data_IF_191182214237
#
_entry.id   IF_191182214237
#
_cell.length_a   1.000
_cell.length_b   1.000
_cell.length_c   1.000
_cell.angle_alpha   90.00
_cell.angle_beta   90.00
_cell.angle_gamma   90.00
#
_symmetry.space_group_name_H-M   'P 1'
#
loop_
_entity.id
_entity.type
_entity.pdbx_description
1 polymer ?
#
# COMPACT_ATOMS: atom_id res chain seq x y z
N UNK A 1 10.43 -28.79 3.66
CA UNK A 1 10.05 -28.16 2.49
C UNK A 1 10.65 -27.17 2.17
N UNK A 2 11.41 -27.04 1.11
CA UNK A 2 11.53 -25.76 0.66
C UNK A 2 10.75 -24.36 0.54
N UNK A 3 10.92 -23.20 1.15
CA UNK A 3 9.94 -21.57 0.97
C UNK A 3 10.11 -21.14 -0.23
N UNK A 4 8.70 -21.42 -0.84
CA UNK A 4 8.32 -21.31 -2.16
C UNK A 4 9.06 -19.98 -2.36
N UNK A 5 9.24 -20.09 -3.97
CA UNK A 5 9.92 -19.15 -4.15
C UNK A 5 9.18 -17.93 -5.04
N UNK A 6 9.05 -16.68 -4.90
CA UNK A 6 8.17 -15.62 -5.38
C UNK A 6 8.98 -14.51 -6.04
N UNK A 7 8.19 -14.65 -7.51
CA UNK A 7 8.56 -12.91 -8.43
C UNK A 7 7.44 -12.05 -7.69
N UNK A 8 7.82 -10.73 -7.71
CA UNK A 8 6.75 -9.48 -7.59
C UNK A 8 7.39 -9.03 -8.82
N UNK A 9 5.93 -8.52 -9.34
CA UNK A 9 5.98 -7.90 -10.58
C UNK A 9 4.93 -6.73 -10.04
N UNK A 10 5.86 -5.35 -10.36
CA UNK A 10 5.54 -3.62 -10.07
C UNK A 10 5.65 -4.06 -8.58
N UNK A 11 6.41 -4.48 -8.00
CA UNK A 11 6.63 -4.35 -6.63
C UNK A 11 6.52 -3.21 -5.71
N UNK A 12 6.62 -2.18 -6.70
CA UNK A 12 6.45 -0.41 -5.36
C UNK A 12 8.19 -0.35 -4.49
N UNK A 13 7.43 -0.40 -3.17
CA UNK A 13 7.92 -0.23 -2.41
C UNK A 13 8.22 -1.55 -1.29
N UNK A 14 7.97 -2.91 -1.76
CA UNK A 14 7.97 -4.22 -1.62
C UNK A 14 6.85 -4.49 -0.45
N UNK A 15 5.96 -4.15 -0.16
CA UNK A 15 4.57 -4.47 0.74
C UNK A 15 3.92 -5.63 0.87
N UNK A 16 3.79 -6.30 -0.81
CA UNK A 16 3.27 -7.61 -0.90
C UNK A 16 4.89 -8.77 -0.92
N UNK A 17 5.88 -8.00 -1.20
CA UNK A 17 6.85 -8.65 -0.87
C UNK A 17 7.19 -9.61 0.79
N UNK A 18 7.04 -8.47 1.73
CA UNK A 18 6.98 -8.47 3.47
C UNK A 18 5.72 -9.54 3.56
N UNK A 19 4.64 -9.29 3.33
CA UNK A 19 3.52 -10.01 3.66
C UNK A 19 3.88 -11.48 3.42
N UNK A 20 4.29 -11.59 2.17
CA UNK A 20 5.03 -13.25 1.64
C UNK A 20 6.24 -13.64 2.37
N UNK A 21 7.17 -13.15 2.75
CA UNK A 21 8.57 -13.22 3.57
C UNK A 21 7.83 -13.61 5.12
N UNK A 22 6.96 -12.86 5.77
CA UNK A 22 6.28 -12.81 6.81
C UNK A 22 5.39 -14.43 6.99
N UNK A 23 5.55 -14.84 5.62
CA UNK A 23 4.30 -16.24 6.08
C UNK A 23 5.21 -17.05 5.56
N UNK A 24 6.63 -16.94 5.21
CA UNK A 24 7.86 -18.18 5.35
C UNK A 24 7.99 -18.00 3.52
N UNK A 25 7.60 -17.62 2.66
CA UNK A 25 8.14 -17.56 1.31
C UNK A 25 9.33 -16.71 1.38
N UNK A 26 9.93 -17.34 -0.16
CA UNK A 26 11.11 -16.47 -0.15
C UNK A 26 10.92 -15.84 -1.94
N UNK A 27 11.07 -14.19 -1.71
CA UNK A 27 11.17 -13.57 -2.87
C UNK A 27 11.99 -13.64 -3.31
N UNK A 28 12.39 -14.03 -4.48
CA UNK A 28 14.26 -14.33 -5.35
C UNK A 28 13.96 -13.06 -6.43
N UNK A 29 13.05 -12.62 -6.59
CA UNK A 29 12.97 -11.82 -7.73
C UNK A 29 12.13 -10.32 -7.52
N UNK A 30 12.28 -9.23 -8.02
CA UNK A 30 11.71 -8.23 -7.97
C UNK A 30 11.85 -7.31 -9.12
N UNK A 31 10.76 -6.79 -10.23
CA UNK A 31 10.41 -5.75 -11.32
C UNK A 31 9.69 -4.90 -10.93
N UNK A 32 10.63 -3.49 -10.86
CA UNK A 32 10.19 -2.01 -10.46
C UNK A 32 10.89 -0.89 -11.29
N UNK A 33 9.77 0.09 -11.82
CA UNK A 33 10.26 0.77 -12.61
C UNK A 33 11.11 2.64 -12.13
N UNK A 34 10.30 2.25 -10.72
CA UNK A 34 10.45 3.73 -9.98
C UNK A 34 11.66 3.12 -9.22
N UNK A 35 12.59 4.64 -9.69
CA UNK A 35 14.12 3.73 -9.03
C UNK A 35 14.18 4.03 -6.83
N UNK A 36 13.33 5.14 -6.44
CA UNK A 36 12.83 5.46 -5.18
C UNK A 36 12.27 4.10 -4.53
N UNK A 37 11.22 3.40 -5.21
CA UNK A 37 10.88 2.42 -4.76
C UNK A 37 11.84 1.39 -5.32
N UNK A 38 12.19 0.87 -6.06
CA UNK A 38 13.10 -0.08 -6.03
C UNK A 38 14.61 0.02 -5.02
N UNK A 39 15.06 1.54 -4.73
CA UNK A 39 15.50 1.31 -3.72
C UNK A 39 14.95 0.90 -2.63
N UNK A 40 14.26 1.39 -2.08
CA UNK A 40 13.62 1.21 -0.71
C UNK A 40 13.53 -0.46 -0.47
N UNK A 41 12.79 -1.12 -1.97
CA UNK A 41 12.74 -2.77 -2.00
C UNK A 41 13.80 -3.21 -1.53
N UNK A 42 15.00 -2.90 -1.99
CA UNK A 42 16.30 -3.48 -1.61
C UNK A 42 17.07 -3.04 -0.70
N UNK A 43 16.81 -2.24 -0.36
CA UNK A 43 17.14 -1.80 1.43
C UNK A 43 16.38 -2.66 2.40
N UNK A 44 15.59 -3.33 2.29
CA UNK A 44 14.78 -4.12 2.98
C UNK A 44 14.27 -5.51 2.78
N UNK A 45 15.01 -5.86 0.98
CA UNK A 45 14.88 -7.23 1.17
C UNK A 45 16.27 -8.11 0.51
N UNK A 46 16.85 -7.68 1.63
CA UNK A 46 18.03 -8.52 1.20
C UNK A 46 18.49 -9.78 0.42
N UNK A 47 18.74 -9.79 -0.60
CA UNK A 47 19.22 -10.89 -1.16
C UNK A 47 17.83 -11.56 -2.48
N UNK A 48 17.29 -10.32 -2.59
CA UNK A 48 16.36 -10.49 -3.69
C UNK A 48 17.13 -9.78 -4.61
N UNK A 49 16.54 -10.10 -6.14
CA UNK A 49 17.43 -9.72 -7.65
C UNK A 49 15.71 -8.62 -7.86
N UNK A 50 16.76 -7.11 -8.00
CA UNK A 50 16.17 -6.02 -8.55
C UNK A 50 16.60 -5.86 -9.98
N UNK A 51 15.17 -5.91 -11.14
CA UNK A 51 15.29 -5.62 -12.09
C UNK A 51 14.63 -3.94 -12.28
N UNK A 52 16.04 -3.20 -11.93
CA UNK A 52 14.92 -1.67 -12.11
C UNK A 52 14.84 -1.60 -13.43
N UNK A 53 13.50 -0.74 -14.07
CA UNK A 53 13.16 -0.29 -15.14
C UNK A 53 11.91 -0.96 -15.54
N UNK A 54 11.25 -0.35 -16.87
CA UNK A 54 9.95 -0.68 -17.35
C UNK A 54 10.13 -2.06 -18.01
N UNK A 55 8.56 -2.68 -17.31
CA UNK A 55 8.78 -4.31 -17.82
C UNK A 55 8.79 -4.59 -18.92
N UNK A 56 8.48 -4.14 -19.41
CA UNK A 56 8.11 -3.52 -21.53
C UNK A 56 9.35 -3.84 -22.07
N UNK A 57 10.85 -3.30 -21.43
CA UNK A 57 12.22 -3.00 -21.87
C UNK A 57 12.74 -4.51 -21.47
N UNK A 58 12.25 -5.89 -20.71
CA UNK A 58 13.08 -6.64 -20.56
C UNK A 58 12.19 -7.75 -21.04
N UNK A 59 13.28 -8.60 -22.18
CA UNK A 59 13.07 -9.67 -22.51
C UNK A 59 12.84 -10.88 -21.76
N UNK A 60 12.32 -12.17 -22.18
CA UNK A 60 11.97 -12.91 -21.41
C UNK A 60 13.38 -13.66 -21.04
N UNK A 61 14.25 -14.12 -22.36
CA UNK A 61 15.93 -14.67 -21.96
C UNK A 61 16.24 -13.94 -20.84
N UNK A 62 16.39 -12.58 -21.03
CA UNK A 62 16.82 -12.26 -19.90
C UNK A 62 16.48 -11.89 -18.23
N UNK A 63 15.04 -12.14 -18.39
CA UNK A 63 14.34 -11.91 -17.26
C UNK A 63 14.85 -13.77 -16.40
N UNK A 64 14.53 -14.60 -17.43
CA UNK A 64 15.02 -15.90 -16.94
C UNK A 64 16.67 -16.32 -16.44
N UNK A 65 17.64 -15.30 -17.06
CA UNK A 65 18.61 -15.82 -16.70
C UNK A 65 19.18 -15.29 -15.06
N UNK A 66 18.51 -14.10 -15.19
CA UNK A 66 18.16 -13.43 -14.01
C UNK A 66 17.53 -14.17 -13.06
N UNK A 67 16.22 -14.36 -13.08
CA UNK A 67 15.53 -15.04 -12.04
C UNK A 67 14.83 -16.66 -12.64
N UNK A 68 15.76 -17.14 -12.65
CA UNK A 68 15.93 -18.87 -13.28
C UNK A 68 14.46 -19.55 -12.96
N UNK A 69 14.18 -19.48 -11.70
CA UNK A 69 12.90 -20.56 -11.39
C UNK A 69 12.24 -19.82 -10.37
N UNK A 70 10.99 -20.00 -10.01
CA UNK A 70 10.05 -19.39 -9.06
C UNK A 70 8.39 -20.16 -9.15
N UNK A 71 8.05 -20.54 -7.99
CA UNK A 71 7.00 -20.93 -7.46
C UNK A 71 5.83 -19.82 -7.81
N UNK A 72 5.86 -19.02 -7.91
CA UNK A 72 4.32 -17.78 -7.43
C UNK A 72 4.95 -16.58 -7.97
N UNK A 73 3.85 -15.94 -8.93
CA UNK A 73 4.07 -14.65 -8.81
C UNK A 73 3.08 -13.88 -8.14
N UNK A 74 3.26 -12.83 -7.83
CA UNK A 74 2.75 -11.27 -6.79
C UNK A 74 2.38 -10.06 -7.80
N UNK A 75 2.13 -9.62 -8.18
CA UNK A 75 2.17 -8.26 -8.38
C UNK A 75 0.88 -7.52 -8.17
N UNK A 76 0.88 -6.11 -8.46
CA UNK A 76 -0.47 -5.22 -8.53
C UNK A 76 -0.11 -4.19 -10.02
N UNK A 77 -0.35 -4.44 -11.27
CA UNK A 77 -0.50 -3.59 -12.17
C UNK A 77 -1.03 -2.58 -12.35
N UNK A 78 -0.76 -1.51 -12.82
CA UNK A 78 -1.61 -0.31 -12.34
C UNK A 78 -2.53 0.01 -13.58
N UNK A 79 -3.84 -0.19 -12.71
CA UNK A 79 -5.04 0.00 -13.49
C UNK A 79 -5.97 1.25 -14.06
N UNK A 80 -4.66 1.80 -13.77
CA UNK A 80 -4.83 3.49 -14.38
C UNK A 80 -5.17 3.69 -15.83
N UNK A 81 -5.25 2.58 -16.95
CA UNK A 81 -5.81 2.92 -18.09
C UNK A 81 -7.10 2.31 -18.12
N UNK A 82 -7.84 1.63 -17.03
CA UNK A 82 -9.26 1.40 -16.82
C UNK A 82 -10.15 2.12 -15.58
N UNK A 83 -8.92 3.19 -14.88
CA UNK A 83 -9.89 4.08 -14.82
C UNK A 83 -10.87 4.81 -14.96
N UNK A 84 -12.02 5.05 -14.52
CA UNK A 84 -13.22 5.63 -15.23
C UNK A 84 -13.04 7.39 -14.92
N UNK A 85 -11.91 7.67 -13.81
CA UNK A 85 -12.13 9.02 -13.74
C UNK A 85 -11.03 9.83 -15.10
N UNK A 86 -11.05 8.87 -15.81
CA UNK A 86 -9.68 9.22 -16.98
C UNK A 86 -10.62 9.49 -18.14
N UNK A 87 -10.35 10.58 -19.09
CA UNK A 87 -11.14 10.79 -20.13
C UNK A 87 -10.82 9.40 -21.32
N UNK A 88 -9.33 8.79 -21.27
CA UNK A 88 -9.33 7.71 -21.94
C UNK A 88 -9.17 6.25 -21.32
N UNK A 89 -10.21 6.20 -20.41
CA UNK A 89 -10.63 5.17 -19.76
C UNK A 89 -10.97 3.58 -20.69
N UNK A 90 -10.16 2.20 -20.91
CA UNK A 90 -10.11 1.50 -21.78
C UNK A 90 -10.05 1.75 -22.90
N UNK A 91 -9.15 2.88 -23.70
CA UNK A 91 -8.19 2.83 -25.09
C UNK A 91 -7.45 1.63 -24.88
N UNK A 92 -7.85 0.29 -26.00
CA UNK A 92 -6.70 -0.90 -26.21
C UNK A 92 -5.55 -0.36 -26.76
N UNK A 93 -5.32 1.13 -26.89
CA UNK A 93 -3.54 2.20 -26.94
C UNK A 93 -3.39 2.26 -25.89
N UNK A 94 -4.23 3.05 -24.54
CA UNK A 94 -3.31 3.50 -23.41
C UNK A 94 -2.12 2.38 -23.12
N UNK A 95 -0.81 2.86 -23.30
CA UNK A 95 0.05 2.33 -22.79
C UNK A 95 0.07 1.35 -21.64
N UNK A 96 -1.00 1.52 -20.57
CA UNK A 96 -1.05 1.39 -19.08
C UNK A 96 -1.71 -0.06 -19.29
N UNK A 97 -2.36 -0.41 -20.14
CA UNK A 97 -3.22 -1.66 -20.80
C UNK A 97 -2.18 -2.81 -20.96
N UNK A 98 -1.24 -2.50 -21.54
CA UNK A 98 -0.11 -3.58 -21.72
C UNK A 98 1.00 -3.75 -20.47
N UNK A 99 0.51 -3.13 -19.57
CA UNK A 99 1.11 -3.84 -17.42
C UNK A 99 0.69 -5.01 -17.73
N UNK A 100 -0.90 -5.38 -17.71
CA UNK A 100 -1.62 -6.58 -17.53
C UNK A 100 -1.05 -7.81 -18.43
N UNK A 101 -0.70 -6.86 -19.84
CA UNK A 101 -0.50 -7.82 -20.70
C UNK A 101 0.95 -8.49 -20.05
N UNK A 102 1.96 -7.89 -19.68
CA UNK A 102 3.09 -7.79 -19.59
C UNK A 102 3.20 -8.90 -17.84
N UNK A 103 2.33 -8.50 -17.25
CA UNK A 103 1.63 -9.23 -15.97
C UNK A 103 1.52 -10.91 -16.81
N UNK A 104 0.85 -10.90 -18.13
CA UNK A 104 0.37 -12.38 -18.38
C UNK A 104 1.54 -13.24 -19.22
N UNK A 105 2.17 -12.03 -19.72
CA UNK A 105 3.52 -12.77 -20.80
C UNK A 105 4.55 -13.26 -19.57
N UNK A 106 4.51 -12.88 -18.51
CA UNK A 106 5.89 -13.49 -17.34
C UNK A 106 5.07 -14.82 -16.78
N UNK A 107 3.46 -14.54 -16.79
CA UNK A 107 2.79 -15.74 -16.16
C UNK A 107 2.73 -16.94 -17.20
N UNK A 108 3.00 -16.84 -18.27
CA UNK A 108 3.05 -18.08 -19.51
C UNK A 108 4.35 -18.35 -20.06
N UNK A 109 5.40 -16.95 -19.42
CA UNK A 109 6.84 -17.79 -19.24
C UNK A 109 7.55 -18.55 -18.55
N UNK A 110 6.75 -18.37 -17.22
CA UNK A 110 7.47 -19.50 -15.63
C UNK A 110 6.19 -20.40 -15.57
N UNK A 111 4.81 -20.10 -15.84
CA UNK A 111 4.08 -20.83 -15.16
C UNK A 111 4.20 -21.74 -14.16
N UNK A 112 4.00 -20.35 -13.41
CA UNK A 112 4.26 -21.05 -11.95
C UNK A 112 2.91 -21.66 -10.98
N UNK A 113 2.81 -22.81 -10.22
CA UNK A 113 1.94 -22.60 -9.49
C UNK A 113 0.72 -22.10 -8.75
N UNK A 114 1.34 -20.29 -8.55
CA UNK A 114 0.18 -19.88 -8.36
C UNK A 114 0.57 -18.23 -8.52
N UNK A 115 -0.87 -17.60 -8.76
CA UNK A 115 -0.51 -16.11 -9.36
C UNK A 115 -1.11 -15.23 -8.73
N UNK A 116 -1.03 -14.42 -7.88
CA UNK A 116 -1.34 -13.32 -7.28
C UNK A 116 -1.66 -11.84 -7.48
N UNK A 117 -2.88 -11.56 -8.04
CA UNK A 117 -2.79 -10.10 -8.44
C UNK A 117 -3.58 -8.68 -7.83
N UNK A 118 -3.49 -8.02 -6.92
CA UNK A 118 -3.88 -7.13 -6.43
C UNK A 118 -3.99 -6.12 -7.20
N UNK A 119 -5.60 -5.16 -7.48
CA UNK A 119 -5.96 -4.12 -7.75
C UNK A 119 -6.99 -3.37 -6.67
N UNK A 120 -7.24 -2.28 -6.85
CA UNK A 120 -8.53 -1.25 -6.68
C UNK A 120 -9.97 -2.04 -6.89
N UNK A 121 -10.70 -1.60 -5.60
CA UNK A 121 -12.00 -2.59 -6.21
C UNK A 121 -12.72 -2.35 -7.01
N UNK A 122 -12.50 -0.76 -7.52
CA UNK A 122 -12.84 -0.31 -9.16
C UNK A 122 -12.60 -1.31 -10.15
N UNK A 123 -11.90 -1.78 -10.64
CA UNK A 123 -11.34 -2.80 -11.40
C UNK A 123 -12.56 -3.86 -11.30
N UNK A 124 -13.57 -4.05 -11.13
CA UNK A 124 -14.48 -4.50 -10.80
C UNK A 124 -15.57 -4.13 -11.77
N UNK A 125 -15.84 -3.19 -11.92
CA UNK A 125 -16.65 -2.10 -12.91
C UNK A 125 -16.03 -1.74 -14.12
N UNK A 126 -14.33 -2.02 -14.49
CA UNK A 126 -14.00 -1.12 -15.41
C UNK A 126 -14.02 -2.16 -16.44
N UNK A 127 -14.15 -1.95 -17.92
CA UNK A 127 -14.54 -1.63 -18.87
C UNK A 127 -13.75 -1.17 -20.02
N UNK A 128 -13.54 -1.71 -21.33
CA UNK A 128 -12.89 -2.36 -22.51
C UNK A 128 -13.95 -0.80 -23.42
N UNK A 129 -13.33 -0.01 -23.99
CA UNK A 129 -14.10 0.36 -24.85
C UNK A 129 -15.53 -0.56 -25.58
N UNK A 130 -15.03 -1.47 -26.12
CA UNK A 130 -16.22 -2.82 -26.65
C UNK A 130 -17.38 -2.91 -25.55
N UNK A 131 -16.71 -2.41 -23.96
CA UNK A 131 -18.17 -2.86 -23.07
C UNK A 131 -17.86 -3.86 -22.42
N UNK A 132 -16.66 -5.24 -22.34
CA UNK A 132 -16.53 -6.28 -22.13
C UNK A 132 -15.75 -5.88 -20.45
N UNK A 133 -15.85 -6.39 -19.20
CA UNK A 133 -15.20 -6.43 -17.99
C UNK A 133 -13.80 -6.49 -18.58
N UNK A 134 -13.34 -5.73 -18.01
CA UNK A 134 -11.91 -5.96 -17.63
C UNK A 134 -11.53 -7.28 -16.42
N UNK A 135 -12.14 -7.69 -15.82
CA UNK A 135 -11.94 -8.84 -14.73
C UNK A 135 -12.59 -9.65 -15.53
N UNK A 136 -13.11 -10.09 -16.34
CA UNK A 136 -13.76 -11.15 -17.20
C UNK A 136 -12.63 -11.01 -18.29
N UNK A 137 -11.89 -10.35 -18.59
CA UNK A 137 -10.41 -10.84 -19.42
C UNK A 137 -9.67 -11.20 -19.04
N UNK A 138 -9.31 -10.41 -17.77
CA UNK A 138 -8.31 -11.26 -16.54
C UNK A 138 -8.63 -12.84 -16.34
N UNK A 139 -9.75 -13.07 -16.09
CA UNK A 139 -10.07 -14.20 -15.64
C UNK A 139 -9.68 -15.45 -17.03
N UNK A 140 -10.41 -14.71 -17.82
CA UNK A 140 -10.10 -15.85 -19.00
C UNK A 140 -8.92 -16.06 -20.07
N UNK A 141 -7.96 -15.06 -19.44
CA UNK A 141 -6.51 -15.26 -20.12
C UNK A 141 -5.58 -16.42 -18.82
N UNK A 142 -6.05 -16.04 -17.58
CA UNK A 142 -5.33 -16.81 -16.37
C UNK A 142 -5.68 -18.58 -16.97
N UNK A 143 -7.48 -18.70 -17.22
CA UNK A 143 -8.30 -19.74 -17.49
C UNK A 143 -7.56 -20.45 -18.93
N UNK A 144 -7.44 -19.98 -19.65
CA UNK A 144 -6.72 -20.77 -21.57
C UNK A 144 -5.53 -20.99 -21.13
N UNK A 145 -4.57 -20.57 -20.05
CA UNK A 145 -3.13 -21.12 -19.97
C UNK A 145 -3.44 -22.02 -18.43
N UNK A 146 -4.24 -22.64 -18.36
CA UNK A 146 -4.93 -24.18 -17.54
C UNK A 146 -4.80 -23.44 -15.65
N UNK A 147 -4.99 -22.55 -15.48
CA UNK A 147 -5.16 -22.06 -13.94
C UNK A 147 -7.17 -21.87 -13.52
N UNK A 148 -7.25 -22.36 -12.75
CA UNK A 148 -8.24 -22.30 -11.57
C UNK A 148 -8.49 -20.38 -10.83
N UNK A 149 -9.43 -19.95 -11.35
CA UNK A 149 -8.97 -18.25 -11.21
C UNK A 149 -10.23 -18.03 -9.87
N UNK A 150 -9.82 -17.12 -9.36
CA UNK A 150 -10.79 -16.73 -7.83
C UNK A 150 -10.31 -15.00 -7.61
N UNK A 151 -12.00 -14.76 -7.52
CA UNK A 151 -11.37 -13.12 -7.29
C UNK A 151 -12.59 -12.91 -6.18
N UNK A 152 -12.10 -12.16 -5.27
CA UNK A 152 -12.85 -11.16 -4.57
C UNK A 152 -12.30 -9.98 -3.67
N UNK A 153 -12.93 -9.41 -2.99
CA UNK A 153 -12.43 -7.62 -2.57
C UNK A 153 -12.54 -8.50 -0.65
N UNK A 154 -11.33 -7.63 -0.23
CA UNK A 154 -10.45 -8.20 0.96
C UNK A 154 -10.72 -6.90 1.39
N UNK A 155 -10.95 -6.27 2.72
CA UNK A 155 -11.04 -5.85 3.90
C UNK A 155 -9.42 -5.71 4.39
N UNK A 156 -8.98 -4.57 4.40
CA UNK A 156 -7.12 -4.36 5.45
C UNK A 156 -7.43 -5.06 7.08
N UNK A 157 -8.84 -4.01 7.14
CA UNK A 157 -8.73 -4.07 8.51
C UNK A 157 -9.32 -5.65 9.61
N UNK A 158 -9.55 -6.48 8.57
CA UNK A 158 -10.07 -7.81 8.19
C UNK A 158 -8.85 -8.89 9.01
N UNK A 159 -7.57 -7.92 8.87
CA UNK A 159 -6.33 -8.93 9.13
C UNK A 159 -5.52 -8.17 10.20
N UNK A 160 -5.93 -7.18 11.03
CA UNK A 160 -5.32 -6.56 11.64
C UNK A 160 -5.03 -5.38 11.22
N UNK A 161 -4.84 -4.63 10.25
CA UNK A 161 -4.60 -3.48 9.86
C UNK A 161 -5.21 -1.97 9.80
N UNK A 162 -4.87 -0.98 10.91
CA UNK A 162 -5.75 0.06 11.05
C UNK A 162 -6.27 0.96 9.86
N UNK A 163 -6.89 0.36 8.94
CA UNK A 163 -7.24 1.01 7.81
C UNK A 163 -8.56 1.10 7.37
N UNK A 164 -9.34 1.17 7.06
CA UNK A 164 -10.20 1.12 5.58
C UNK A 164 -10.19 0.90 4.58
N UNK A 165 -9.24 0.06 4.07
CA UNK A 165 -8.35 -0.18 3.02
C UNK A 165 -9.06 -1.44 2.50
N UNK A 166 -9.71 -1.45 1.21
CA UNK A 166 -10.59 -2.67 0.51
C UNK A 166 -9.86 -2.87 -0.87
N UNK A 167 -9.03 -4.18 -0.78
CA UNK A 167 -8.94 -4.38 -2.43
C UNK A 167 -9.30 -5.50 -2.69
N UNK A 168 -9.14 -5.45 -4.27
CA UNK A 168 -9.46 -6.35 -5.08
C UNK A 168 -8.52 -7.47 -5.73
N UNK A 169 -8.84 -8.70 -5.55
CA UNK A 169 -7.03 -10.10 -5.15
C UNK A 169 -8.33 -10.84 -5.96
N UNK A 170 -7.15 -11.00 -6.89
CA UNK A 170 -7.11 -12.24 -7.71
C UNK A 170 -5.79 -13.23 -7.50
N UNK A 171 -6.55 -14.62 -7.59
CA UNK A 171 -5.76 -15.95 -7.28
C UNK A 171 -5.53 -16.87 -8.08
N UNK A 172 -4.86 -16.97 -9.10
CA UNK A 172 -5.16 -18.22 -9.77
C UNK A 172 -4.03 -19.07 -9.29
N UNK A 173 -4.60 -20.59 -9.61
CA UNK A 173 -3.55 -21.62 -9.29
C UNK A 173 -3.61 -22.80 -10.33
N UNK A 174 -3.14 -23.54 -10.34
CA UNK A 174 -2.69 -24.77 -11.14
C UNK A 174 -3.26 -26.22 -10.04
N UNK A 175 -3.30 -25.94 -9.30
CA UNK A 175 -4.29 -26.35 -8.12
C UNK A 175 -5.69 -25.93 -7.88
N UNK A 176 -6.73 -27.09 -8.02
CA UNK A 176 -7.77 -25.86 -7.27
C UNK A 176 -8.00 -25.79 -5.59
N UNK A 177 -8.58 -24.46 -5.35
CA UNK A 177 -8.67 -24.39 -3.97
C UNK A 177 -10.23 -24.38 -3.30
N UNK A 178 -10.20 -25.08 -2.15
CA UNK A 178 -11.62 -25.06 -1.66
C UNK A 178 -11.82 -23.90 -0.88
N UNK A 179 -10.91 -23.17 -0.19
CA UNK A 179 -11.09 -21.94 0.44
C UNK A 179 -9.90 -20.92 0.00
N UNK A 180 -10.05 -20.32 -1.52
CA UNK A 180 -9.25 -19.21 -2.30
C UNK A 180 -8.77 -18.45 -1.26
N UNK A 181 -9.39 -18.14 -0.30
CA UNK A 181 -9.67 -16.11 0.03
C UNK A 181 -9.52 -16.73 1.90
N UNK A 182 -8.49 -16.13 2.59
CA UNK A 182 -8.21 -16.09 4.13
C UNK A 182 -9.55 -15.40 5.05
N UNK A 183 -9.77 -16.43 5.72
CA UNK A 183 -10.97 -15.62 6.47
C UNK A 183 -10.22 -14.35 7.56
N UNK A 184 -11.57 -13.73 8.07
CA UNK A 184 -11.00 -12.67 8.66
C UNK A 184 -10.71 -13.25 9.80
N UNK A 185 -9.73 -12.47 10.61
CA UNK A 185 -9.14 -12.65 11.82
C UNK A 185 -9.34 -11.57 12.97
N UNK A 186 -9.86 -10.34 12.40
CA UNK A 186 -9.97 -9.56 13.39
C UNK A 186 -11.30 -8.58 12.97
N UNK A 187 -12.19 -7.79 13.82
CA UNK A 187 -13.40 -6.56 13.43
C UNK A 187 -13.16 -5.63 14.19
N UNK A 188 -13.48 -4.71 13.76
CA UNK A 188 -13.82 -3.30 13.43
C UNK A 188 -14.54 -2.92 14.50
N UNK A 189 -14.21 -2.68 15.49
CA UNK A 189 -14.95 -1.98 16.94
C UNK A 189 -15.83 -0.96 16.98
N UNK A 190 -17.02 -0.78 17.19
CA UNK A 190 -18.06 -0.37 17.08
C UNK A 190 -17.77 1.16 17.41
N UNK A 191 -17.66 2.25 16.48
CA UNK A 191 -16.92 3.64 16.44
C UNK A 191 -17.63 4.61 17.74
N UNK A 192 -19.01 4.26 18.57
CA UNK A 192 -19.41 5.17 19.71
C UNK A 192 -19.16 4.53 21.14
N UNK A 193 -17.88 3.50 20.97
CA UNK A 193 -17.33 3.18 22.52
C UNK A 193 -16.50 4.10 22.40
N UNK A 194 -17.06 4.49 23.88
CA UNK A 194 -16.14 5.60 24.73
C UNK A 194 -15.24 4.79 25.36
N UNK A 195 -13.83 4.98 25.51
CA UNK A 195 -12.25 4.40 25.79
C UNK A 195 -12.45 3.86 26.92
N UNK A 196 -13.75 3.03 27.89
CA UNK A 196 -13.40 2.34 29.04
C UNK A 196 -13.41 0.88 28.82
N UNK A 197 -14.64 0.20 27.41
CA UNK A 197 -14.84 -1.12 27.83
C UNK A 197 -13.93 -2.10 26.89
N UNK A 198 -13.71 -2.09 25.68
CA UNK A 198 -12.64 -2.42 24.87
C UNK A 198 -11.52 -2.66 24.63
N UNK A 199 -10.56 -3.75 25.58
CA UNK A 199 -9.26 -3.34 25.36
C UNK A 199 -8.90 -4.41 23.70
N UNK A 200 -7.80 -4.03 23.27
CA UNK A 200 -7.50 -4.48 22.54
C UNK A 200 -7.36 -5.76 21.82
N UNK A 201 -6.95 -6.88 22.72
CA UNK A 201 -7.21 -8.25 23.29
C UNK A 201 -8.97 -8.32 23.53
N UNK A 202 -10.12 -7.97 23.00
CA UNK A 202 -11.28 -8.23 23.20
C UNK A 202 -11.63 -9.00 21.75
N UNK A 203 -12.15 -10.19 22.12
CA UNK A 203 -12.29 -11.04 20.99
C UNK A 203 -13.77 -11.53 20.99
N UNK A 204 -14.39 -11.09 19.86
CA UNK A 204 -15.97 -11.28 19.39
C UNK A 204 -15.79 -12.58 18.30
N UNK A 205 -16.44 -13.40 18.98
CA UNK A 205 -17.01 -14.37 17.80
C UNK A 205 -15.17 -15.18 17.23
N UNK A 206 -14.62 -15.26 18.11
CA UNK A 206 -13.09 -15.92 18.01
C UNK A 206 -11.89 -14.81 17.00
N UNK A 207 -12.86 -13.40 16.65
CA UNK A 207 -11.83 -12.59 15.93
C UNK A 207 -10.94 -11.28 17.19
N UNK A 208 -10.45 -10.86 17.13
CA UNK A 208 -9.57 -9.78 17.89
C UNK A 208 -9.96 -8.06 17.32
N UNK A 209 -10.10 -7.44 18.09
CA UNK A 209 -9.90 -6.12 17.69
C UNK A 209 -9.15 -5.81 16.50
N UNK A 210 -9.36 -4.87 16.07
CA UNK A 210 -8.62 -4.00 14.95
C UNK A 210 -8.01 -3.44 15.75
N UNK A 211 -6.95 -2.73 15.98
CA UNK A 211 -6.28 -1.67 16.60
C UNK A 211 -6.86 -0.62 15.89
N UNK A 212 -6.99 0.82 16.79
CA UNK A 212 -7.80 1.73 16.46
C UNK A 212 -6.20 3.07 15.61
N UNK A 213 -6.32 3.98 15.25
CA UNK A 213 -5.71 4.89 14.82
C UNK A 213 -4.43 5.00 15.97
N UNK A 214 -5.21 5.25 16.81
CA UNK A 214 -4.23 6.05 18.02
C UNK A 214 -3.49 5.00 18.63
N UNK A 215 -3.90 3.96 18.77
CA UNK A 215 -2.83 2.51 19.20
C UNK A 215 -2.00 2.34 17.97
N UNK A 216 -2.30 2.83 16.72
CA UNK A 216 -1.32 2.19 16.44
C UNK A 216 0.20 3.10 16.16
N UNK A 217 -0.13 4.58 16.51
CA UNK A 217 1.07 5.60 16.56
C UNK A 217 1.09 6.05 17.84
N UNK A 218 0.70 5.69 18.71
CA UNK A 218 0.81 6.73 20.21
C UNK A 218 2.04 6.40 20.68
N UNK A 219 2.74 5.42 20.35
CA UNK A 219 4.03 5.30 21.08
C UNK A 219 5.11 5.81 20.38
N UNK A 220 5.11 6.80 19.29
CA UNK A 220 6.14 7.29 18.43
C UNK A 220 6.28 8.62 19.21
N UNK A 221 7.38 9.08 18.76
CA UNK A 221 7.83 10.53 19.47
C UNK A 221 6.92 11.54 19.11
N UNK A 222 6.82 12.11 20.33
CA UNK A 222 5.58 13.63 19.96
C UNK A 222 6.42 15.03 19.20
N UNK A 223 6.25 15.16 18.23
CA UNK A 223 6.90 16.17 17.17
C UNK A 223 5.60 16.80 16.54
N UNK A 224 5.81 18.18 16.81
CA UNK A 224 5.13 19.53 16.11
C UNK A 224 5.73 19.32 15.05
N UNK A 225 4.97 20.30 13.71
CA UNK A 225 5.07 20.43 12.69
C UNK A 225 6.23 21.22 12.58
N UNK A 226 7.43 20.54 11.68
CA UNK A 226 8.52 20.69 11.13
C UNK A 226 10.17 20.25 12.04
N UNK A 227 9.25 19.56 12.86
CA UNK A 227 10.28 18.41 13.77
C UNK A 227 10.18 17.31 13.38
N UNK A 228 10.95 16.20 14.14
CA UNK A 228 11.42 14.74 13.47
C UNK A 228 12.69 14.97 13.23
N UNK A 229 13.35 13.93 12.50
CA UNK A 229 14.24 13.24 11.75
C UNK A 229 13.85 11.75 10.89
N UNK A 230 14.88 11.84 9.70
CA UNK A 230 15.26 10.60 9.17
C UNK A 230 15.36 9.74 10.20
N UNK A 231 15.73 9.62 10.79
CA UNK A 231 16.62 8.64 12.42
C UNK A 231 16.12 9.26 13.66
N UNK A 232 15.88 9.00 14.67
CA UNK A 232 15.39 9.23 15.76
C UNK A 232 15.27 8.16 16.68
N UNK A 233 15.38 8.45 18.54
CA UNK A 233 15.36 7.36 19.06
C UNK A 233 13.84 7.21 19.33
N UNK A 234 13.49 6.26 20.16
CA UNK A 234 11.86 6.00 20.47
C UNK A 234 11.87 6.78 22.07
N UNK A 235 10.91 7.56 22.29
CA UNK A 235 10.59 7.89 23.80
C UNK A 235 9.96 7.01 24.57
N UNK A 236 9.07 6.42 24.14
CA UNK A 236 8.13 5.70 25.15
C UNK A 236 8.15 4.09 24.45
N UNK A 237 7.81 3.57 25.51
CA UNK A 237 7.65 1.65 25.45
C UNK A 237 6.21 1.63 24.48
N UNK A 238 6.27 0.55 24.02
CA UNK A 238 4.94 -0.24 23.20
C UNK A 238 4.34 -0.19 24.29
N UNK A 239 2.65 0.28 23.85
CA UNK A 239 1.31 -0.06 24.69
C UNK A 239 0.75 -0.95 24.39
N UNK A 240 0.95 -1.82 23.59
CA UNK A 240 0.07 -2.76 22.84
C UNK A 240 1.10 -3.70 21.79
N UNK A 241 0.04 -4.70 21.74
CA UNK A 241 0.75 -5.76 20.75
C UNK A 241 1.24 -5.16 19.40
N UNK A 242 0.31 -4.52 18.70
CA UNK A 242 0.26 -3.54 17.61
C UNK A 242 1.66 -2.76 17.58
N UNK A 243 1.81 -2.58 18.45
CA UNK A 243 3.02 -1.01 18.94
C UNK A 243 4.14 -2.65 19.03
N UNK A 244 4.37 -3.38 19.46
CA UNK A 244 5.59 -4.44 19.61
C UNK A 244 5.41 -5.50 18.31
N UNK A 245 4.71 -5.54 17.63
CA UNK A 245 4.69 -6.06 16.60
C UNK A 245 5.69 -4.99 15.63
N UNK A 246 4.86 -3.78 15.37
CA UNK A 246 5.61 -2.52 14.95
C UNK A 246 7.27 -2.48 14.60
N UNK A 247 7.47 -2.67 16.22
CA UNK A 247 9.06 -2.23 16.49
C UNK A 247 9.63 -3.25 16.47
N UNK A 248 9.09 -4.13 16.63
CA UNK A 248 9.73 -6.06 16.21
C UNK A 248 11.43 -6.06 17.02
N UNK A 249 11.98 -5.69 17.84
CA UNK A 249 13.19 -5.54 18.31
C UNK A 249 14.14 -4.44 17.70
N UNK A 250 13.40 -3.01 16.78
CA UNK A 250 13.99 -2.01 16.23
C UNK A 250 14.38 -1.05 17.31
N UNK A 251 15.69 -0.70 17.02
CA UNK A 251 16.46 0.03 17.78
C UNK A 251 16.11 1.21 18.39
N UNK A 252 15.86 1.82 16.54
CA UNK A 252 15.71 3.26 16.07
C UNK A 252 14.90 2.96 15.20
N UNK A 253 14.21 4.16 15.30
CA UNK A 253 12.88 5.00 14.38
C UNK A 253 13.01 5.76 13.20
N UNK A 254 13.00 4.94 11.77
CA UNK A 254 12.90 5.55 10.66
C UNK A 254 11.82 6.18 10.30
N UNK A 255 11.89 7.77 9.49
CA UNK A 255 10.98 8.27 8.61
C UNK A 255 10.02 9.08 8.85
N UNK A 256 10.31 9.60 10.85
CA UNK A 256 9.55 10.58 11.51
C UNK A 256 9.42 11.70 11.48
N UNK A 257 9.81 12.22 10.39
CA UNK A 257 10.05 13.54 9.87
C UNK A 257 8.73 14.25 9.76
N UNK A 258 8.31 15.44 10.15
CA UNK A 258 7.15 16.09 10.03
C UNK A 258 7.07 17.14 9.01
N UNK A 259 5.82 17.49 8.19
CA UNK A 259 6.38 18.20 7.00
C UNK A 259 6.37 19.30 7.72
N UNK A 260 6.69 20.82 6.39
CA UNK A 260 7.26 22.22 6.89
C UNK A 260 6.29 22.93 6.47
N UNK A 261 4.94 22.92 7.29
CA UNK A 261 3.65 23.11 7.39
C UNK A 261 3.84 24.87 7.84
N UNK A 262 3.25 25.63 7.25
CA UNK A 262 3.13 27.50 7.62
C UNK A 262 2.81 27.95 8.55
N UNK A 263 2.49 29.27 9.16
CA UNK A 263 1.78 29.08 10.47
C UNK A 263 0.36 29.06 10.11
N UNK A 264 -0.04 29.91 9.01
CA UNK A 264 -1.85 29.75 9.03
C UNK A 264 -2.23 28.49 8.52
N UNK A 265 -1.38 27.07 8.34
CA UNK A 265 -1.58 25.96 8.19
C UNK A 265 -1.67 25.61 9.05
N UNK A 266 -1.19 25.81 10.26
CA UNK A 266 -0.77 25.19 11.56
C UNK A 266 -1.78 25.49 12.38
N UNK A 267 -2.32 27.07 12.43
CA UNK A 267 -3.54 27.91 12.84
C UNK A 267 -4.44 27.27 12.13
N UNK A 268 -5.11 26.77 10.94
CA UNK A 268 -6.16 26.13 10.32
C UNK A 268 -6.47 24.66 11.20
N UNK A 269 -5.48 24.04 11.67
CA UNK A 269 -5.25 22.83 12.15
C UNK A 269 -5.41 22.77 13.34
N UNK A 270 -5.26 23.82 14.10
CA UNK A 270 -6.05 24.03 15.69
C UNK A 270 -6.74 24.40 15.93
N UNK A 271 -8.05 24.98 15.11
CA UNK A 271 -9.43 25.08 15.08
C UNK A 271 -10.10 23.92 14.46
N UNK A 272 -9.93 22.61 13.92
CA UNK A 272 -10.45 21.72 13.50
C UNK A 272 -10.66 20.63 15.02
N UNK A 273 -11.48 19.60 15.73
CA UNK A 273 -11.93 18.55 15.65
C UNK A 273 -12.12 17.50 15.03
N UNK A 274 -12.10 16.50 15.92
CA UNK A 274 -11.74 14.96 15.13
C UNK A 274 -13.08 14.78 13.99
N UNK A 275 -12.76 14.65 12.91
CA UNK A 275 -13.33 14.11 12.02
C UNK A 275 -14.35 15.60 10.96
N UNK A 276 -13.48 16.76 11.10
CA UNK A 276 -13.98 17.92 10.57
C UNK A 276 -12.61 17.99 9.25
N UNK A 277 -12.83 18.30 8.27
CA UNK A 277 -11.96 18.62 7.09
C UNK A 277 -11.78 20.21 6.91
N UNK A 278 -10.83 20.59 5.93
CA UNK A 278 -10.87 22.07 5.46
C UNK A 278 -12.07 22.91 5.41
N UNK A 279 -12.76 22.31 4.53
CA UNK A 279 -14.24 22.22 4.37
C UNK A 279 -14.75 22.89 5.61
N UNK A 280 -15.14 22.78 6.99
CA UNK A 280 -15.79 22.84 8.00
C UNK A 280 -14.60 24.60 8.37
N UNK A 281 -13.89 24.74 8.25
CA UNK A 281 -13.50 25.88 8.77
C UNK A 281 -13.86 27.06 8.57
N UNK A 282 -14.39 27.75 9.66
CA UNK A 282 -15.45 29.35 9.80
C UNK A 282 -14.59 30.40 8.97
N UNK A 283 -13.62 30.98 9.91
CA UNK A 283 -12.64 31.65 9.65
C UNK A 283 -12.11 32.10 8.51
N UNK A 284 -12.62 32.58 7.69
CA UNK A 284 -12.08 33.25 6.64
C UNK A 284 -10.58 33.57 6.01
N UNK A 285 -9.90 33.97 7.14
CA UNK A 285 -8.27 33.96 7.09
C UNK A 285 -7.67 32.57 6.97
N UNK A 286 -8.56 31.34 7.56
CA UNK A 286 -8.08 30.16 7.32
C UNK A 286 -8.58 29.36 6.04
N UNK A 287 -9.52 29.77 5.57
CA UNK A 287 -10.46 29.08 4.30
C UNK A 287 -9.44 28.95 3.37
N UNK A 288 -9.81 28.00 2.24
CA UNK A 288 -8.77 27.11 1.09
C UNK A 288 -9.15 28.54 0.22
N UNK A 289 -7.86 29.10 -0.39
CA UNK A 289 -8.19 30.05 -1.45
C UNK A 289 -7.57 29.30 -2.83
N UNK A 290 -8.07 30.08 -3.89
CA UNK A 290 -8.44 29.43 -5.53
C UNK A 290 -6.52 29.65 -5.67
N UNK A 291 -6.70 28.95 -6.26
CA UNK A 291 -4.93 28.40 -6.89
C UNK A 291 -4.46 30.04 -7.75
N UNK A 292 -5.49 30.72 -9.11
CA UNK A 292 -5.22 31.18 -9.41
C UNK A 292 -6.03 32.64 -9.47
N UNK A 293 -6.55 32.80 -8.15
CA UNK A 293 -8.13 33.75 -7.71
C UNK A 293 -8.00 35.05 -7.35
N UNK A 294 -6.63 35.44 -6.99
CA UNK A 294 -5.93 36.70 -6.62
C UNK A 294 -6.38 36.30 -4.97
N UNK A 295 -6.34 35.64 -4.28
CA UNK A 295 -6.88 35.71 -2.55
C UNK A 295 -8.37 35.28 -2.65
N UNK A 296 -8.92 34.82 -3.44
CA UNK A 296 -10.25 34.48 -3.09
C UNK A 296 -10.17 33.34 -2.86
N UNK A 297 -11.49 33.21 -1.80
CA UNK A 297 -12.08 31.81 -1.25
C UNK A 297 -12.70 30.80 -2.23
N UNK A 298 -12.21 30.02 -2.20
CA UNK A 298 -12.52 28.58 -3.02
C UNK A 298 -14.07 28.19 -2.55
N UNK A 299 -14.84 27.86 -3.63
CA UNK A 299 -16.49 27.64 -3.59
C UNK A 299 -16.11 25.62 -3.68
N UNK A 300 -15.00 24.97 -3.81
CA UNK A 300 -14.88 23.51 -4.03
C UNK A 300 -15.02 22.89 -2.80
N UNK A 301 -15.96 21.99 -2.69
CA UNK A 301 -15.71 21.10 -1.43
C UNK A 301 -14.36 20.57 -1.35
N UNK A 302 -13.54 20.76 -0.26
CA UNK A 302 -12.14 20.02 0.20
C UNK A 302 -12.62 18.99 1.06
N UNK A 303 -13.77 18.19 1.39
CA UNK A 303 -14.05 17.15 2.11
C UNK A 303 -13.36 15.80 2.67
N UNK A 304 -12.02 15.53 1.55
CA UNK A 304 -11.30 14.66 1.98
C UNK A 304 -9.45 15.40 1.88
N UNK A 305 -9.77 16.22 1.82
CA UNK A 305 -8.20 17.08 2.49
C UNK A 305 -7.90 17.87 3.51
N UNK A 306 -6.96 17.48 4.31
CA UNK A 306 -6.77 18.17 5.88
C UNK A 306 -8.13 17.18 6.49
N UNK A 307 -8.61 16.37 6.83
CA UNK A 307 -9.56 16.13 7.91
C UNK A 307 -8.45 15.57 8.86
N UNK A 308 -9.02 16.22 10.10
CA UNK A 308 -8.88 15.67 11.07
C UNK A 308 -8.69 14.34 11.75
N UNK A 309 -8.06 13.31 11.83
CA UNK A 309 -8.67 11.93 11.93
C UNK A 309 -8.54 11.88 13.37
N UNK A 310 -9.85 10.41 13.88
CA UNK A 310 -10.25 10.18 15.18
C UNK A 310 -9.21 9.41 15.44
N UNK A 311 -9.32 9.01 17.08
CA UNK A 311 -7.92 8.56 17.36
C UNK A 311 -8.39 7.16 17.93
N UNK A 312 -9.74 7.05 18.22
CA UNK A 312 -10.73 5.53 18.19
C UNK A 312 -11.29 5.15 17.42
N UNK A 313 -10.84 5.52 16.29
CA UNK A 313 -11.06 4.65 15.00
C UNK A 313 -10.46 4.47 13.91
N UNK A 314 -10.71 3.15 12.99
CA UNK A 314 -9.10 2.93 11.96
C UNK A 314 -8.99 4.14 10.97
N UNK A 315 -8.24 4.43 10.76
CA UNK A 315 -7.86 5.37 9.47
C UNK A 315 -8.80 5.44 8.19
N UNK A 316 -8.65 6.16 8.20
CA UNK A 316 -9.40 6.30 5.89
C UNK A 316 -8.01 5.73 5.12
N UNK A 317 -8.59 5.07 4.58
CA UNK A 317 -7.96 4.37 3.41
C UNK A 317 -6.56 5.66 2.99
N UNK A 318 -5.31 5.14 3.82
CA UNK A 318 -4.44 5.72 2.73
C UNK A 318 -3.53 5.76 1.58
N UNK A 319 -3.72 6.98 0.77
CA UNK A 319 -3.30 7.31 -0.30
C UNK A 319 -1.76 7.26 -0.64
N UNK A 320 -1.91 7.95 -2.08
CA UNK A 320 -0.29 8.43 -2.15
C UNK A 320 0.25 10.03 -2.35
N UNK A 321 -0.92 10.04 -1.85
CA UNK A 321 -0.86 11.85 -1.19
C UNK A 321 -1.81 12.01 0.34
N UNK A 322 -1.23 11.17 1.01
CA UNK A 322 -1.53 11.16 2.68
C UNK A 322 -1.00 12.31 3.20
N UNK A 323 -0.56 12.77 2.37
CA UNK A 323 0.62 13.91 3.59
C UNK A 323 -0.49 14.89 3.32
N UNK A 324 -1.23 15.16 2.43
CA UNK A 324 -2.21 16.43 2.07
C UNK A 324 -3.55 15.85 2.60
N UNK A 325 -4.01 14.71 3.10
CA UNK A 325 -5.40 14.40 3.35
C UNK A 325 -5.41 14.28 4.72
N UNK A 326 -4.73 13.67 6.16
CA UNK A 326 -4.93 13.81 6.52
C UNK A 326 -4.44 14.42 7.78
N UNK A 327 -5.01 15.01 9.03
CA UNK A 327 -4.32 15.70 10.18
C UNK A 327 -4.29 14.92 11.06
N UNK A 328 -2.89 14.78 12.08
CA UNK A 328 -2.82 13.78 13.24
C UNK A 328 -3.84 14.14 14.10
N UNK A 329 -4.19 13.48 15.09
CA UNK A 329 -5.66 13.50 15.81
C UNK A 329 -5.32 14.55 16.77
N UNK A 330 -4.11 14.51 17.37
CA UNK A 330 -3.96 15.52 18.66
C UNK A 330 -3.14 16.81 18.02
N UNK A 331 -2.24 16.63 16.85
CA UNK A 331 -1.13 18.23 16.49
C UNK A 331 -1.84 18.74 15.43
N UNK A 332 -1.13 20.24 15.21
CA UNK A 332 -1.78 20.54 14.12
C UNK A 332 -0.35 20.48 12.86
N UNK A 333 -0.57 19.19 12.52
CA UNK A 333 0.19 18.76 11.70
C UNK A 333 -0.86 17.57 10.99
N UNK A 334 0.03 17.43 9.25
CA UNK A 334 -0.39 16.05 8.90
C UNK A 334 0.61 14.96 9.31
N UNK A 335 0.06 13.38 9.49
CA UNK A 335 0.97 12.62 9.24
C UNK A 335 2.53 12.42 8.67
N UNK A 336 3.27 11.80 9.57
CA UNK A 336 4.66 11.64 9.10
C UNK A 336 4.69 10.20 8.02
N UNK A 337 5.42 10.13 7.67
CA UNK A 337 6.11 8.94 6.64
C UNK A 337 5.77 7.53 7.31
N UNK A 338 6.27 7.65 8.66
CA UNK A 338 6.45 6.54 9.98
C UNK A 338 4.67 6.35 10.13
N UNK A 339 3.85 7.30 10.61
CA UNK A 339 2.76 7.28 11.19
C UNK A 339 1.46 6.80 10.05
N UNK A 340 2.39 7.25 8.93
CA UNK A 340 1.34 6.39 7.60
C UNK A 340 1.99 4.80 7.11
N UNK A 341 3.15 4.66 7.61
CA UNK A 341 4.02 2.92 7.56
C UNK A 341 3.33 2.31 8.31
N UNK A 342 3.20 2.71 9.71
CA UNK A 342 2.55 1.75 10.62
C UNK A 342 0.91 1.39 10.22
N UNK A 343 0.05 2.91 9.73
CA UNK A 343 -0.80 2.60 9.22
C UNK A 343 -1.38 1.72 8.62
N UNK A 344 -0.05 1.66 7.51
CA UNK A 344 -0.25 0.54 6.33
C UNK A 344 -0.15 -0.96 6.68
N UNK A 345 0.56 -1.06 8.32
CA UNK A 345 1.17 -1.92 8.85
C UNK A 345 2.61 -3.03 8.48
N UNK A 346 3.51 -1.61 8.15
CA UNK A 346 4.63 -1.91 7.98
C UNK A 346 5.54 -1.95 9.08
N UNK A 347 6.35 -2.74 9.71
CA UNK A 347 7.41 -2.55 11.04
C UNK A 347 8.16 -1.30 11.04
N UNK A 348 8.87 -0.73 12.10
CA UNK A 348 9.67 0.41 12.37
C UNK A 348 10.86 0.12 11.45
N UNK A 349 11.48 -1.59 11.33
CA UNK A 349 12.50 -1.44 10.49
C UNK A 349 12.76 -1.65 9.44
N UNK A 350 11.45 -1.45 8.79
CA UNK A 350 11.39 -1.34 7.37
C UNK A 350 11.86 0.34 6.78
N UNK A 351 12.99 0.26 6.15
CA UNK A 351 12.83 1.96 5.65
C UNK A 351 12.22 2.73 4.70
N UNK A 352 12.12 3.46 4.36
CA UNK A 352 11.50 3.83 3.10
C UNK A 352 12.85 4.87 2.35
N UNK A 353 13.38 4.97 1.60
CA UNK A 353 14.41 5.55 1.03
C UNK A 353 13.74 6.94 -0.07
N UNK A 354 14.47 7.82 -0.70
CA UNK A 354 14.13 8.82 -1.44
C UNK A 354 13.55 9.87 -0.92
N UNK A 355 13.13 11.18 -1.25
CA UNK A 355 12.59 12.38 -1.12
C UNK A 355 11.46 11.70 0.30
N UNK A 356 11.59 12.30 1.96
CA UNK A 356 10.51 12.54 2.20
C UNK A 356 9.13 13.25 1.99
N UNK A 357 9.11 14.39 1.00
CA UNK A 357 7.79 14.95 0.63
C UNK A 357 8.00 14.95 -0.98
N UNK A 358 6.80 15.13 -1.55
CA UNK A 358 6.62 15.08 -2.62
C UNK A 358 7.51 16.27 -3.73
N UNK A 359 8.23 16.13 -4.62
CA UNK A 359 9.24 16.82 -5.15
C UNK A 359 7.78 17.42 -6.50
N UNK A 360 7.44 18.91 -6.43
CA UNK A 360 6.96 19.80 -7.31
C UNK A 360 7.11 19.26 -8.92
N UNK A 361 6.55 18.54 -10.22
CA UNK A 361 6.63 18.50 -11.44
C UNK A 361 7.29 19.81 -11.87
N UNK A 362 6.33 20.83 -11.36
CA UNK A 362 6.57 22.24 -12.07
C UNK A 362 8.24 22.62 -11.30
N UNK A 363 8.59 22.28 -9.84
CA UNK A 363 10.68 22.68 -10.07
C UNK A 363 11.15 22.25 -10.54
N UNK A 364 11.09 20.83 -10.93
CA UNK A 364 11.46 19.50 -11.40
C UNK A 364 11.97 19.80 -12.90
N UNK A 365 10.81 20.37 -13.93
CA UNK A 365 10.58 21.10 -15.54
C UNK A 365 11.76 22.22 -15.10
N UNK A 366 11.60 22.92 -14.51
CA UNK A 366 12.08 24.13 -14.27
C UNK A 366 13.47 24.36 -13.74
N UNK A 367 14.38 23.18 -13.06
CA UNK A 367 15.39 22.29 -12.92
C UNK A 367 16.30 21.91 -14.24
N UNK A 368 15.26 21.44 -15.21
CA UNK A 368 15.85 20.42 -16.31
C UNK A 368 15.73 19.03 -15.40
N UNK A 369 15.38 18.17 -14.79
CA UNK A 369 15.21 17.14 -13.68
C UNK A 369 13.53 16.65 -14.02
N UNK A 370 13.44 16.76 -14.28
CA UNK A 370 11.83 16.06 -14.50
C UNK A 370 12.24 14.28 -14.65
N UNK A 371 12.77 13.63 -15.12
CA UNK A 371 13.32 12.63 -15.05
C UNK A 371 13.20 12.23 -13.96
N UNK A 372 13.26 12.95 -12.83
CA UNK A 372 13.51 12.30 -11.21
C UNK A 372 12.23 13.01 -10.51
N UNK A 373 11.35 12.28 -11.16
CA UNK A 373 10.05 12.70 -10.55
C UNK A 373 9.60 11.38 -10.16
N UNK A 374 10.24 10.42 -9.36
CA UNK A 374 10.19 9.58 -8.73
C UNK A 374 9.08 9.56 -7.09
N UNK A 375 8.85 8.37 -6.93
CA UNK A 375 7.65 8.12 -5.68
C UNK A 375 7.87 8.75 -4.11
N UNK A 376 8.24 9.59 -4.14
CA UNK A 376 8.40 9.97 -2.52
C UNK A 376 8.02 9.00 -1.31
N UNK A 377 8.35 9.27 0.03
CA UNK A 377 8.30 8.36 0.79
C UNK A 377 6.93 7.77 1.15
N UNK A 378 5.59 8.82 1.13
CA UNK A 378 4.09 8.61 0.91
C UNK A 378 3.74 8.07 -0.15
N UNK A 379 4.05 8.22 -1.30
CA UNK A 379 3.28 7.70 -2.39
C UNK A 379 3.83 6.32 -2.43
N UNK A 380 5.08 5.72 -1.49
CA UNK A 380 5.43 4.40 -1.91
C UNK A 380 4.57 3.70 -0.57
N UNK A 381 4.31 4.67 0.76
CA UNK A 381 3.47 3.36 1.84
C UNK A 381 2.02 3.77 0.89
N UNK A 382 1.52 4.98 0.46
CA UNK A 382 0.30 4.72 0.41
C UNK A 382 -0.15 4.23 -0.92
N UNK A 383 0.85 3.64 -2.08
CA UNK A 383 0.36 2.88 -2.67
C UNK A 383 0.51 0.90 -2.54
N UNK A 384 1.27 1.02 -1.07
CA UNK A 384 1.79 -0.55 -0.83
C UNK A 384 0.34 -1.45 -0.84
N UNK A 385 0.70 -2.37 -0.89
CA UNK A 385 -0.21 -3.66 -0.22
C UNK A 385 0.28 -3.35 1.41
N UNK A 386 -1.17 -3.26 2.25
CA UNK A 386 -0.58 -4.17 3.30
C UNK A 386 -0.11 -4.97 4.02
N UNK A 387 1.54 -5.25 4.22
CA UNK A 387 1.66 -6.91 4.71
C UNK A 387 1.34 -7.88 5.41
N UNK A 388 0.36 -7.39 6.35
CA UNK A 388 -0.43 -7.89 7.48
C UNK A 388 -1.74 -8.41 6.74
N UNK A 389 -2.60 -7.74 5.30
CA UNK A 389 -3.00 -8.42 4.60
C UNK A 389 -2.38 -9.29 3.94
N UNK A 390 -1.07 -8.90 3.28
CA UNK A 390 -0.37 -10.04 2.82
C UNK A 390 -0.06 -11.09 3.00
N UNK A 391 0.20 -11.03 4.20
CA UNK A 391 0.46 -12.23 4.86
C UNK A 391 -0.34 -13.30 5.09
N UNK A 392 -1.67 -12.83 5.38
CA UNK A 392 -2.59 -13.79 5.29
C UNK A 392 -2.99 -14.10 4.16
N UNK A 393 -3.11 -13.89 2.94
CA UNK A 393 -3.32 -14.33 1.61
C UNK A 393 -2.26 -15.37 1.49
N UNK A 394 -1.03 -15.24 1.60
CA UNK A 394 -0.07 -16.12 1.64
C UNK A 394 -0.07 -17.28 2.60
N UNK A 395 -0.47 -17.13 3.72
CA UNK A 395 -0.35 -18.27 4.46
C UNK A 395 -1.90 -19.10 3.90
N UNK A 396 -2.88 -18.50 3.60
CA UNK A 396 -4.17 -19.37 2.98
C UNK A 396 -4.02 -19.59 1.95
N UNK A 397 -3.00 -19.37 1.27
CA UNK A 397 -2.51 -20.48 -0.22
C UNK A 397 -1.70 -21.27 0.14
N UNK A 398 -0.65 -21.38 0.77
CA UNK A 398 0.64 -22.17 1.52
C UNK A 398 0.34 -23.30 2.12
N UNK A 399 -1.50 -23.09 3.24
CA UNK A 399 -2.09 -24.18 4.07
C UNK A 399 -2.79 -25.37 2.52
N UNK A 400 -2.84 -24.36 1.63
CA UNK A 400 -3.79 -25.36 0.37
C UNK A 400 -2.92 -26.20 -0.93
N UNK A 401 -1.80 -25.62 -1.41
CA UNK A 401 -0.73 -25.33 -2.08
C UNK A 401 0.15 -26.54 -2.05
N UNK A 402 0.51 -27.49 -2.55
CA UNK A 402 1.70 -27.67 -2.76
C UNK A 402 2.23 -27.46 -3.70
N UNK A 403 3.81 -27.48 -3.22
CA UNK A 403 5.01 -26.38 -4.51
C UNK A 403 5.79 -27.98 -4.30
N UNK A 404 5.90 -28.51 -5.59
CA UNK A 404 6.70 -29.73 -5.61
C UNK A 404 8.19 -29.01 -5.87
N UNK A 405 9.40 -29.82 -5.09
CA UNK A 405 10.41 -29.78 -4.83
C UNK A 405 11.31 -30.03 -6.09
N UNK A 406 11.27 -28.54 -6.53
CA UNK A 406 11.72 -28.31 -8.18
C UNK A 406 13.63 -28.05 -7.71
N UNK A 407 14.41 -29.23 -7.70
CA UNK A 407 15.64 -29.29 -7.58
C UNK A 407 16.10 -30.91 -7.19
N UNK A 408 15.87 -31.69 -7.73
CA UNK A 408 16.61 -32.81 -7.13
C UNK A 408 16.37 -33.84 -7.93
N UNK A 409 16.96 -33.61 -9.68
CA UNK A 409 16.92 -34.38 -10.65
C UNK A 409 17.59 -33.70 -11.90
N UNK A 410 18.79 -34.06 -11.75
CA UNK A 410 20.05 -34.15 -12.84
C UNK A 410 21.04 -33.30 -12.46
#
# INVERSE_FOLDING_TARGET
MSNPKVLDLFSGAGGFSLGFELAGCKIIGAIEHDKWAADTFQRNHIGTKMLLGDIESFDNEYIKQEIPTIDMIIGGPPCQGFSVCLKNAGDPKDPRNSLFTEYVRIAKLYKPTVLVLENVPNIIKAKTKSGEKVVEIIQREFEQIGYHVYSTVLSASDYGVPQMRQRFILIASKQELKKPFPKATHYVGDSDLTQKDENIFSVKNGLVRCPTLWEAISDLPDIEARQGSEEMDYTDEPKNSYQEYCRNGSAILHNHLAMKHTKRLVERFSQMTWGQSISDITDDRLKQRKRNGNGAISDSPFDQNNRRMHPNRICHTITATFYGNFVHPYKNRNFTAREGARIQSFPDSYVFLGKPTVVSKKLLLKEGRIGEAYLCQYSQIGNAVPPLMAKAIAQNILAQVKFDEQGAKE
#
